data_IF_953485751138
#
_entry.id   IF_953485751138
#
_cell.length_a   1.000
_cell.length_b   1.000
_cell.length_c   1.000
_cell.angle_alpha   90.00
_cell.angle_beta   90.00
_cell.angle_gamma   90.00
#
_symmetry.space_group_name_H-M   'P 1'
#
loop_
_entity.id
_entity.type
_entity.pdbx_description
1 polymer ?
#
# COMPACT_ATOMS: atom_id res chain seq x y z
N UNK A 1 27.08 22.91 -5.43
CA UNK A 1 25.58 22.62 -4.04
C UNK A 1 25.98 23.32 -2.81
N UNK A 2 25.30 24.08 -2.51
CA UNK A 2 25.88 25.53 -1.25
C UNK A 2 25.03 24.43 -0.16
N UNK A 3 25.64 23.57 0.84
CA UNK A 3 25.19 23.05 1.42
C UNK A 3 24.15 23.37 2.56
N UNK A 4 22.87 22.84 2.43
CA UNK A 4 21.87 23.11 4.01
C UNK A 4 22.84 23.47 4.88
N UNK A 5 22.40 24.95 5.74
CA UNK A 5 22.97 25.50 7.10
C UNK A 5 22.14 23.86 7.98
N UNK A 6 23.17 24.13 9.60
CA UNK A 6 22.60 23.57 10.03
C UNK A 6 20.96 24.01 10.46
N UNK A 7 20.78 24.94 10.70
CA UNK A 7 19.50 25.93 11.25
C UNK A 7 18.46 24.92 9.90
N UNK A 8 18.77 25.26 8.73
CA UNK A 8 17.58 24.53 7.75
C UNK A 8 17.68 23.71 8.00
N UNK A 9 18.28 22.21 8.50
CA UNK A 9 18.00 20.90 8.83
C UNK A 9 17.05 20.68 9.52
N UNK A 10 17.16 21.61 11.39
CA UNK A 10 16.77 21.87 11.87
C UNK A 10 15.10 21.87 12.07
N UNK A 11 15.17 22.95 10.95
CA UNK A 11 13.58 23.30 10.51
C UNK A 11 12.93 22.30 10.00
N UNK A 12 13.92 21.91 8.65
CA UNK A 12 13.66 20.70 8.09
C UNK A 12 13.02 19.65 8.51
N UNK A 13 13.22 19.32 9.97
CA UNK A 13 12.79 18.34 11.02
C UNK A 13 11.56 18.48 11.33
N UNK A 14 11.58 19.58 11.97
CA UNK A 14 10.12 20.15 12.74
C UNK A 14 9.24 20.56 11.55
N UNK A 15 9.87 20.75 10.33
CA UNK A 15 8.06 20.68 9.37
C UNK A 15 7.85 19.12 9.21
N UNK A 16 8.73 18.42 9.07
CA UNK A 16 8.43 17.06 9.12
C UNK A 16 7.42 16.29 10.33
N UNK A 17 8.44 16.59 11.35
CA UNK A 17 7.63 16.36 12.87
C UNK A 17 6.38 16.65 12.55
N UNK A 18 5.99 18.18 12.72
CA UNK A 18 4.71 19.14 12.68
C UNK A 18 3.63 18.60 11.64
N UNK A 19 3.92 18.10 10.51
CA UNK A 19 2.90 17.61 9.55
C UNK A 19 2.69 16.45 9.77
N UNK A 20 3.61 15.27 10.73
CA UNK A 20 3.04 14.21 11.15
C UNK A 20 1.91 14.21 12.40
N UNK A 21 2.70 15.24 13.36
CA UNK A 21 1.40 15.15 14.70
C UNK A 21 0.17 16.03 13.98
N UNK A 22 0.22 17.01 13.35
CA UNK A 22 -1.34 17.51 12.42
C UNK A 22 -1.76 16.28 12.28
N UNK A 23 -1.06 15.26 11.52
CA UNK A 23 -2.30 13.87 11.04
C UNK A 23 -2.24 13.10 12.31
N UNK A 24 -2.00 12.65 13.33
CA UNK A 24 -2.25 12.13 14.33
C UNK A 24 -3.54 13.29 15.14
N UNK A 25 -3.10 14.36 15.56
CA UNK A 25 -4.30 15.42 15.69
C UNK A 25 -5.33 14.76 16.04
N UNK A 26 -5.89 14.53 14.86
CA UNK A 26 -7.25 14.18 14.00
C UNK A 26 -7.81 12.54 14.81
N UNK A 27 -7.10 11.61 15.40
CA UNK A 27 -6.99 10.47 16.27
C UNK A 27 -6.78 10.32 17.90
N UNK A 28 -8.25 10.94 18.31
CA UNK A 28 -7.87 10.95 20.04
C UNK A 28 -7.49 9.14 20.60
N UNK A 29 -7.74 8.11 19.68
CA UNK A 29 -6.98 6.97 20.48
C UNK A 29 -5.79 7.20 20.50
N UNK A 30 -5.17 8.10 20.03
CA UNK A 30 -3.41 8.05 20.33
C UNK A 30 -3.01 8.62 21.51
N UNK A 31 -1.85 8.44 21.87
CA UNK A 31 -1.08 8.97 23.32
C UNK A 31 0.17 10.10 22.02
N UNK A 32 -0.13 11.11 21.77
CA UNK A 32 0.43 11.85 21.35
C UNK A 32 1.53 12.47 21.92
N UNK A 33 1.14 12.56 23.53
CA UNK A 33 2.42 12.32 24.70
C UNK A 33 3.56 11.66 24.37
N UNK A 34 3.11 10.20 24.48
CA UNK A 34 4.31 9.23 24.53
C UNK A 34 4.70 9.73 23.47
N UNK A 35 4.43 9.46 21.98
CA UNK A 35 4.88 9.82 20.95
C UNK A 35 6.00 10.98 20.34
N UNK A 36 5.53 12.27 21.36
CA UNK A 36 6.36 13.49 21.24
C UNK A 36 7.61 12.56 22.15
N UNK A 37 7.90 11.86 23.36
CA UNK A 37 8.95 11.30 24.15
C UNK A 37 9.82 10.76 23.02
N UNK A 38 8.93 9.60 22.17
CA UNK A 38 9.89 8.87 21.13
C UNK A 38 10.94 9.15 20.29
N UNK A 39 9.77 10.67 19.84
CA UNK A 39 10.68 11.07 18.82
C UNK A 39 11.29 12.20 18.93
N UNK A 40 11.84 12.44 20.52
CA UNK A 40 12.79 13.01 20.87
C UNK A 40 14.40 11.96 20.62
N UNK A 41 13.66 10.87 21.68
CA UNK A 41 14.76 9.88 22.00
C UNK A 41 15.30 9.37 20.39
N UNK A 42 14.24 9.30 19.59
CA UNK A 42 14.99 8.84 18.21
C UNK A 42 15.70 10.08 17.64
N UNK A 43 15.30 11.25 17.78
CA UNK A 43 16.13 12.37 17.54
C UNK A 43 17.42 12.38 17.54
N UNK A 44 17.62 12.30 18.91
CA UNK A 44 18.79 12.64 19.51
C UNK A 44 19.91 11.04 19.40
N UNK A 45 18.92 10.00 18.89
CA UNK A 45 20.12 8.89 18.90
C UNK A 45 20.11 8.91 17.62
N UNK A 46 19.50 9.66 16.68
CA UNK A 46 20.24 9.73 14.79
C UNK A 46 21.05 10.45 14.64
N UNK A 47 21.40 11.56 16.12
CA UNK A 47 22.03 12.76 15.57
C UNK A 47 23.36 12.76 15.35
N UNK A 48 23.30 12.94 14.33
CA UNK A 48 24.94 13.24 13.20
C UNK A 48 25.02 12.01 12.42
N UNK A 49 23.69 11.49 11.84
CA UNK A 49 23.71 10.22 11.29
C UNK A 49 22.91 11.15 9.53
N UNK A 50 23.40 10.86 8.81
CA UNK A 50 22.91 11.47 7.49
C UNK A 50 22.91 10.29 6.66
N UNK A 51 21.76 10.54 5.55
CA UNK A 51 21.56 9.40 4.18
C UNK A 51 22.06 9.86 3.37
N UNK A 52 22.09 8.98 2.64
CA UNK A 52 22.73 9.07 1.31
C UNK A 52 22.47 10.74 0.38
N UNK A 53 20.90 10.99 0.35
CA UNK A 53 20.82 11.98 -0.21
C UNK A 53 21.45 13.30 0.85
N UNK A 54 22.34 13.01 2.08
CA UNK A 54 22.76 14.44 2.85
C UNK A 54 21.61 14.68 4.04
N UNK A 55 20.35 13.94 4.10
CA UNK A 55 19.23 14.55 4.93
C UNK A 55 19.68 13.60 6.27
N UNK A 56 19.37 14.59 7.55
CA UNK A 56 19.23 14.22 8.66
C UNK A 56 18.80 12.90 8.72
N UNK A 57 19.39 11.49 9.20
CA UNK A 57 18.63 10.24 9.28
C UNK A 57 17.02 10.71 9.72
N UNK A 58 16.69 10.71 10.84
CA UNK A 58 15.49 10.76 11.78
C UNK A 58 14.26 11.23 10.99
N UNK A 59 14.65 12.35 9.57
CA UNK A 59 13.95 12.46 8.43
C UNK A 59 12.98 10.88 7.65
N UNK A 60 14.03 10.14 7.89
CA UNK A 60 13.23 8.28 6.93
C UNK A 60 12.44 8.10 8.63
N UNK A 61 12.81 7.58 9.57
CA UNK A 61 12.00 7.46 10.83
C UNK A 61 10.66 8.37 10.59
N UNK A 62 10.66 9.12 10.57
CA UNK A 62 9.24 10.76 10.55
C UNK A 62 8.30 10.20 9.58
N UNK A 63 8.82 9.99 8.19
CA UNK A 63 8.53 9.66 6.95
C UNK A 63 7.77 8.42 6.98
N UNK A 64 8.40 7.34 7.44
CA UNK A 64 7.93 6.13 8.17
C UNK A 64 6.67 6.32 9.07
N UNK A 65 6.40 6.44 10.39
CA UNK A 65 5.66 7.05 10.83
C UNK A 65 4.84 7.81 10.35
N UNK A 66 4.72 8.53 9.38
CA UNK A 66 4.01 9.40 8.37
C UNK A 66 2.98 8.34 7.68
N UNK A 67 3.66 7.47 7.20
CA UNK A 67 3.15 6.30 6.04
C UNK A 67 2.31 5.38 6.92
N UNK A 68 2.76 4.77 8.10
CA UNK A 68 2.19 4.13 8.78
C UNK A 68 0.51 4.92 9.48
N UNK A 69 0.75 5.92 9.36
CA UNK A 69 -0.45 7.25 10.27
C UNK A 69 -1.18 7.32 9.64
N UNK A 70 -1.15 7.10 8.19
CA UNK A 70 -2.16 6.88 6.98
C UNK A 70 -2.95 6.01 6.81
N UNK A 71 -2.43 4.95 8.01
CA UNK A 71 -2.65 3.41 7.87
C UNK A 71 -3.95 3.51 9.21
N UNK A 72 -3.96 4.77 9.68
CA UNK A 72 -4.66 4.91 10.82
C UNK A 72 -4.20 3.11 12.26
N UNK A 73 -3.00 3.55 12.42
CA UNK A 73 -2.64 2.27 13.01
C UNK A 73 -2.82 2.49 14.81
N UNK A 74 -2.23 1.73 15.59
CA UNK A 74 -2.26 2.38 16.62
C UNK A 74 -0.97 2.81 17.23
N UNK A 75 -0.99 3.65 18.12
CA UNK A 75 0.08 4.32 19.05
C UNK A 75 1.30 3.19 18.86
N UNK A 76 1.50 2.27 19.54
CA UNK A 76 2.64 1.12 19.38
C UNK A 76 3.08 0.82 18.09
N UNK A 77 2.32 1.26 17.12
CA UNK A 77 2.68 0.81 15.83
C UNK A 77 3.93 2.07 15.04
N UNK A 78 3.00 3.38 15.63
CA UNK A 78 3.70 4.42 15.17
C UNK A 78 4.84 5.24 15.88
N UNK A 79 5.09 4.41 17.60
CA UNK A 79 6.38 4.28 18.21
C UNK A 79 7.44 3.29 17.58
N UNK A 80 6.92 1.95 17.32
CA UNK A 80 8.13 1.26 16.69
C UNK A 80 8.10 2.26 15.19
N UNK A 81 7.57 3.00 14.53
CA UNK A 81 7.65 3.36 13.11
C UNK A 81 8.79 3.78 13.25
N UNK A 82 8.83 4.93 14.39
CA UNK A 82 9.93 6.16 14.85
C UNK A 82 11.51 5.29 15.69
N UNK A 83 11.24 3.92 15.71
CA UNK A 83 12.02 3.63 16.51
C UNK A 83 12.73 2.42 15.27
N UNK A 84 12.24 2.40 14.24
CA UNK A 84 12.73 0.67 13.76
C UNK A 84 14.24 0.77 13.48
N UNK A 85 15.08 1.97 12.97
CA UNK A 85 16.42 1.29 13.03
C UNK A 85 17.06 1.69 14.01
N UNK A 86 16.38 2.04 15.34
CA UNK A 86 17.05 2.17 16.34
C UNK A 86 18.26 1.23 17.06
N UNK A 87 17.73 0.33 16.63
CA UNK A 87 18.95 -1.13 17.40
C UNK A 87 19.69 -1.48 16.73
N UNK A 88 19.60 -0.89 15.03
CA UNK A 88 20.84 -1.29 14.29
C UNK A 88 21.97 -0.36 14.48
N UNK A 89 21.69 1.05 14.38
CA UNK A 89 22.11 2.02 13.57
C UNK A 89 22.79 3.07 14.87
N UNK A 90 21.95 2.80 16.33
CA UNK A 90 22.36 4.08 17.27
C UNK A 90 22.21 3.00 18.74
N UNK A 91 22.94 3.71 19.59
CA UNK A 91 23.27 2.95 20.80
C UNK A 91 22.00 2.17 21.46
N UNK A 92 20.84 2.64 21.13
CA UNK A 92 20.26 2.19 21.65
C UNK A 92 19.68 0.30 21.65
N UNK A 93 18.90 -0.16 23.30
CA UNK A 93 18.86 -1.66 23.01
C UNK A 93 17.93 -2.05 23.11
N UNK A 94 17.33 -3.38 22.54
CA UNK A 94 16.04 -3.83 23.18
C UNK A 94 15.76 -3.29 24.54
N UNK A 95 16.30 -3.88 25.53
CA UNK A 95 16.37 -3.50 27.02
C UNK A 95 16.11 -2.21 27.35
N UNK A 96 16.77 -1.46 26.67
CA UNK A 96 16.30 0.39 26.64
C UNK A 96 15.00 0.95 26.34
N UNK A 97 14.59 0.20 25.29
CA UNK A 97 12.92 0.13 24.35
C UNK A 97 11.97 -0.65 25.01
N UNK A 98 12.28 -1.63 25.70
CA UNK A 98 11.65 -2.25 26.96
C UNK A 98 11.55 -1.51 28.03
N UNK A 99 12.48 -1.08 28.98
CA UNK A 99 11.88 -0.49 30.19
C UNK A 99 11.93 0.90 29.81
N UNK A 100 11.90 1.82 28.59
CA UNK A 100 11.21 2.99 28.29
C UNK A 100 9.64 2.62 27.68
N UNK A 101 9.48 1.58 26.74
CA UNK A 101 7.72 1.64 26.23
C UNK A 101 7.62 0.42 26.34
N UNK A 102 7.80 -0.40 27.05
CA UNK A 102 7.21 -1.74 27.47
C UNK A 102 7.87 -2.83 26.33
N UNK A 103 7.63 -4.46 27.07
CA UNK A 103 7.65 -4.73 25.99
C UNK A 103 6.81 -5.19 25.14
N UNK A 104 5.44 -5.09 24.75
CA UNK A 104 5.04 -4.93 23.66
C UNK A 104 5.67 -4.14 22.28
N UNK A 105 5.90 -2.93 22.12
CA UNK A 105 6.45 -2.16 21.51
C UNK A 105 8.17 -2.74 21.15
N UNK A 106 8.92 -2.94 22.37
CA UNK A 106 10.16 -3.68 22.20
C UNK A 106 10.30 -5.37 20.72
N UNK A 107 8.85 -5.78 21.16
CA UNK A 107 9.25 -6.89 20.59
C UNK A 107 8.70 -6.37 19.48
N UNK A 108 7.98 -5.88 18.46
CA UNK A 108 7.71 -5.05 17.72
C UNK A 108 8.85 -4.81 16.97
N UNK A 109 10.15 -3.43 17.32
CA UNK A 109 11.27 -2.93 17.03
C UNK A 109 12.21 -4.25 17.00
N UNK A 110 12.12 -5.15 17.70
CA UNK A 110 13.49 -5.76 17.45
C UNK A 110 13.09 -7.23 16.40
N UNK A 111 11.75 -7.13 16.17
CA UNK A 111 11.34 -8.27 15.04
C UNK A 111 11.54 -7.40 13.54
N UNK A 112 11.32 -6.02 13.59
CA UNK A 112 11.87 -5.45 12.57
C UNK A 112 13.77 -5.55 12.23
N UNK A 113 14.31 -5.33 13.20
CA UNK A 113 15.41 -5.11 13.55
C UNK A 113 16.01 -6.94 12.37
N UNK A 114 15.33 -7.56 12.99
CA UNK A 114 15.98 -9.51 12.54
C UNK A 114 15.45 -9.40 11.64
N UNK A 115 14.57 -8.95 11.04
CA UNK A 115 14.48 -9.04 8.87
C UNK A 115 15.61 -8.01 8.13
N UNK A 116 16.06 -7.20 9.02
CA UNK A 116 17.46 -6.36 8.32
C UNK A 116 18.68 -7.10 8.44
N UNK A 117 18.93 -7.33 9.28
CA UNK A 117 19.56 -8.20 10.14
C UNK A 117 19.62 -9.02 9.02
N UNK A 118 18.92 -9.87 8.73
CA UNK A 118 19.09 -11.29 8.00
C UNK A 118 18.91 -10.89 6.64
N UNK A 119 18.30 -10.23 5.76
CA UNK A 119 18.21 -9.35 4.36
C UNK A 119 19.92 -9.44 4.22
N UNK A 120 20.51 -8.41 4.95
CA UNK A 120 22.23 -8.08 5.36
C UNK A 120 23.13 -9.43 4.79
N UNK A 121 22.72 -10.33 4.98
CA UNK A 121 23.29 -11.88 5.83
C UNK A 121 23.48 -12.77 4.36
N UNK A 122 22.15 -12.74 3.75
CA UNK A 122 21.86 -12.99 2.12
C UNK A 122 22.58 -13.06 1.32
N UNK A 123 23.14 -11.88 1.20
CA UNK A 123 24.30 -11.59 0.05
C UNK A 123 25.24 -12.04 -0.48
N UNK A 124 25.46 -13.68 0.38
CA UNK A 124 26.19 -14.70 -0.46
C UNK A 124 25.57 -15.80 -1.22
N UNK A 125 24.11 -15.62 -1.25
CA UNK A 125 23.06 -16.90 -1.72
C UNK A 125 23.06 -16.15 -3.19
N UNK A 126 22.31 -17.45 -3.99
CA UNK A 126 21.68 -16.81 -5.49
C UNK A 126 20.46 -16.03 -5.47
N UNK A 127 19.85 -15.11 -6.52
CA UNK A 127 19.06 -14.14 -6.37
C UNK A 127 18.04 -15.28 -6.08
N UNK A 128 17.77 -16.39 -6.18
CA UNK A 128 16.32 -17.32 -6.54
C UNK A 128 16.08 -17.45 -4.47
N UNK A 129 17.42 -17.85 -4.18
CA UNK A 129 17.39 -18.39 -2.72
C UNK A 129 17.26 -16.99 -1.90
N UNK A 130 17.84 -16.24 -2.13
CA UNK A 130 17.40 -14.68 -1.26
C UNK A 130 15.73 -14.66 -1.53
N UNK A 131 15.50 -14.60 -2.33
CA UNK A 131 13.84 -14.27 -2.25
C UNK A 131 13.27 -15.58 -1.38
N UNK A 132 13.51 -16.89 -1.54
CA UNK A 132 12.86 -17.66 -0.82
C UNK A 132 12.82 -17.34 0.77
N UNK A 133 14.24 -17.01 0.96
CA UNK A 133 14.92 -16.75 2.29
C UNK A 133 13.60 -15.32 3.10
N UNK A 134 14.25 -14.13 2.22
CA UNK A 134 13.65 -13.38 2.63
C UNK A 134 12.21 -13.14 2.61
N UNK A 135 11.14 -13.79 2.11
CA UNK A 135 10.10 -13.91 2.05
C UNK A 135 9.71 -15.10 3.32
N UNK A 136 10.39 -16.26 3.67
CA UNK A 136 10.47 -17.35 4.92
C UNK A 136 10.45 -16.06 6.17
N UNK A 137 11.59 -15.31 6.19
CA UNK A 137 11.82 -14.50 7.18
C UNK A 137 10.63 -13.07 7.79
N UNK A 138 10.16 -12.91 6.79
CA UNK A 138 8.96 -11.98 6.23
C UNK A 138 7.72 -12.76 7.00
N UNK A 139 7.64 -13.94 6.92
CA UNK A 139 6.55 -14.79 6.98
C UNK A 139 6.58 -14.81 8.50
N UNK A 140 8.17 -15.16 8.79
CA UNK A 140 8.27 -15.74 10.61
C UNK A 140 8.17 -14.43 11.24
N UNK A 141 8.36 -13.33 10.45
CA UNK A 141 7.64 -11.77 11.62
C UNK A 141 6.54 -11.80 11.82
N UNK A 142 5.57 -11.90 10.27
CA UNK A 142 4.35 -11.70 10.46
C UNK A 142 3.80 -12.39 11.43
N UNK A 143 4.17 -14.01 11.60
CA UNK A 143 3.09 -15.12 12.50
C UNK A 143 3.41 -14.35 13.67
N UNK A 144 4.34 -13.66 14.42
CA UNK A 144 4.28 -13.17 15.91
C UNK A 144 3.17 -11.79 15.54
N UNK A 145 3.81 -11.08 14.41
CA UNK A 145 3.00 -9.55 15.08
C UNK A 145 2.92 -8.80 13.29
N UNK A 146 1.84 -9.11 13.00
CA UNK A 146 1.23 -8.29 11.72
C UNK A 146 1.96 -6.65 11.16
N UNK A 147 2.33 -6.24 12.50
CA UNK A 147 2.58 -4.98 12.77
C UNK A 147 4.06 -4.44 11.96
N UNK A 148 4.86 -5.58 12.28
CA UNK A 148 6.33 -6.00 12.15
C UNK A 148 6.34 -5.73 10.48
N UNK A 149 5.67 -6.17 9.44
CA UNK A 149 5.42 -6.33 8.15
C UNK A 149 4.57 -4.83 7.58
N UNK A 150 3.73 -4.30 8.79
CA UNK A 150 3.26 -2.97 8.11
C UNK A 150 4.39 -1.98 8.35
N UNK A 151 4.98 -2.21 9.35
CA UNK A 151 6.02 -0.72 9.33
C UNK A 151 7.30 -1.65 8.48
N UNK A 152 7.62 -2.55 8.27
CA UNK A 152 8.39 -2.83 6.71
C UNK A 152 8.35 -2.56 5.34
N UNK A 153 7.05 -2.79 5.35
CA UNK A 153 6.63 -2.13 4.18
C UNK A 153 6.45 -0.45 3.87
N UNK A 154 6.09 0.07 4.86
CA UNK A 154 6.14 1.70 4.84
C UNK A 154 7.88 2.05 4.63
N UNK A 155 8.87 1.45 5.58
CA UNK A 155 10.28 1.73 5.13
C UNK A 155 10.60 1.55 3.25
N UNK A 156 10.12 -0.14 3.46
CA UNK A 156 10.28 -0.22 1.73
C UNK A 156 9.79 0.87 0.73
N UNK A 157 8.48 1.36 1.00
CA UNK A 157 7.69 2.49 0.79
C UNK A 157 8.63 3.81 0.86
N UNK A 158 8.42 4.58 1.49
CA UNK A 158 10.09 5.34 1.63
C UNK A 158 10.69 5.43 1.14
N UNK A 159 12.06 4.24 1.03
CA UNK A 159 13.15 3.81 0.49
C UNK A 159 12.82 3.75 -1.32
N UNK A 160 11.70 3.59 -1.96
CA UNK A 160 11.68 3.47 -2.97
C UNK A 160 11.04 4.54 -3.56
N UNK A 161 10.35 5.38 -2.66
CA UNK A 161 9.98 7.57 -3.18
C UNK A 161 11.49 7.88 -3.10
N UNK A 162 12.85 7.58 -2.44
CA UNK A 162 13.93 8.31 -2.31
C UNK A 162 15.09 7.49 -3.24
N UNK A 163 14.85 6.70 -3.77
CA UNK A 163 15.21 5.25 -4.54
C UNK A 163 16.17 6.61 -5.49
N UNK A 164 16.36 7.29 -5.79
CA UNK A 164 16.65 7.83 -7.29
C UNK A 164 17.76 8.84 -6.23
N UNK A 165 17.84 8.79 -4.94
CA UNK A 165 18.54 9.48 -4.63
C UNK A 165 20.35 8.55 -4.18
N UNK A 166 20.35 7.29 -4.39
CA UNK A 166 20.99 6.41 -4.72
C UNK A 166 21.58 6.07 -5.58
N UNK A 167 23.50 6.40 -5.66
CA UNK A 167 23.88 6.59 -7.06
C UNK A 167 23.95 5.34 -7.88
N UNK A 168 24.04 4.33 -6.79
CA UNK A 168 24.48 2.88 -7.35
C UNK A 168 23.36 2.07 -8.50
N UNK A 169 23.56 2.55 -9.49
CA UNK A 169 22.45 2.14 -10.24
C UNK A 169 21.96 0.42 -10.15
N UNK A 170 23.16 -0.16 -9.86
CA UNK A 170 22.61 -1.64 -9.35
C UNK A 170 22.08 -2.37 -8.24
N UNK A 171 22.62 -1.22 -7.65
CA UNK A 171 21.94 -1.35 -6.25
C UNK A 171 20.17 -0.59 -6.00
N UNK A 172 19.58 0.17 -7.25
CA UNK A 172 18.63 0.65 -7.31
C UNK A 172 17.74 -0.34 -7.62
N UNK A 173 18.39 -1.38 -9.13
CA UNK A 173 18.06 -2.20 -9.61
C UNK A 173 17.33 -3.09 -8.84
N UNK A 174 18.36 -3.61 -8.05
CA UNK A 174 18.10 -4.79 -6.83
C UNK A 174 16.99 -4.75 -5.86
N UNK A 175 16.83 -3.39 -5.24
CA UNK A 175 16.18 -3.11 -4.85
C UNK A 175 14.49 -2.66 -5.39
N UNK A 176 14.80 -2.11 -6.68
CA UNK A 176 13.49 -2.40 -7.42
C UNK A 176 12.72 -3.81 -7.44
N UNK A 177 13.68 -4.66 -8.05
CA UNK A 177 12.98 -6.01 -8.60
C UNK A 177 12.72 -6.72 -6.80
N UNK A 178 13.54 -6.79 -5.85
CA UNK A 178 13.19 -7.25 -4.65
C UNK A 178 11.69 -6.53 -4.30
N UNK A 179 11.43 -5.42 -4.47
CA UNK A 179 10.25 -4.24 -4.16
C UNK A 179 9.26 -4.69 -4.81
N UNK A 180 9.39 -5.58 -6.37
CA UNK A 180 8.28 -5.67 -7.30
C UNK A 180 8.00 -7.35 -6.95
N UNK A 181 9.05 -7.97 -6.33
CA UNK A 181 8.35 -9.81 -6.41
C UNK A 181 8.22 -10.03 -5.21
N UNK A 182 8.65 -9.53 -4.37
CA UNK A 182 8.70 -9.66 -2.81
C UNK A 182 7.24 -8.92 -2.14
N UNK A 183 8.08 -7.23 -2.14
CA UNK A 183 7.62 -6.44 -1.07
C UNK A 183 5.81 -6.51 -1.55
N UNK A 184 5.88 -5.83 -2.92
CA UNK A 184 4.48 -5.93 -3.19
C UNK A 184 3.47 -6.87 -3.24
N UNK A 185 4.13 -8.33 -3.50
CA UNK A 185 2.90 -9.53 -3.13
C UNK A 185 2.76 -9.53 -1.95
N UNK A 186 3.42 -9.32 -0.65
CA UNK A 186 3.44 -9.05 0.67
C UNK A 186 2.11 -8.12 0.99
N UNK A 187 2.57 -6.53 0.79
CA UNK A 187 1.53 -6.27 0.81
C UNK A 187 -0.47 -6.27 0.30
N UNK A 188 -0.33 -7.16 -1.43
CA UNK A 188 -1.79 -7.77 -1.76
C UNK A 188 -2.08 -8.71 -1.26
N UNK A 189 -1.42 -9.33 -0.14
CA UNK A 189 -1.59 -10.67 0.96
C UNK A 189 -2.26 -10.19 2.12
N UNK A 190 -1.71 -8.79 2.66
CA UNK A 190 -2.06 -8.14 3.69
C UNK A 190 -3.53 -7.42 3.64
N UNK A 191 -3.76 -7.07 2.24
CA UNK A 191 -4.58 -6.36 1.57
C UNK A 191 -4.38 -4.54 1.60
N UNK A 192 -3.10 -4.22 1.49
CA UNK A 192 -2.74 -2.94 2.35
C UNK A 192 -2.61 -2.44 -0.15
N UNK A 193 -3.24 -2.59 -0.73
CA UNK A 193 -3.67 -2.40 -2.10
C UNK A 193 -3.07 -1.17 -2.18
N UNK A 194 -2.61 -0.31 -1.64
CA UNK A 194 -2.39 1.41 -1.66
C UNK A 194 -0.88 0.78 -2.04
N UNK A 195 -0.42 0.28 -0.78
CA UNK A 195 1.63 -0.10 -0.79
C UNK A 195 1.69 -0.68 -2.09
N UNK A 196 0.79 -1.98 -2.48
CA UNK A 196 1.07 -2.55 -3.58
C UNK A 196 1.23 -2.12 -4.73
N UNK A 197 -0.02 -0.98 -5.07
CA UNK A 197 0.30 -0.26 -6.36
C UNK A 197 1.56 0.45 -6.33
N UNK A 198 1.25 1.35 -5.35
CA UNK A 198 2.96 2.47 -5.37
C UNK A 198 4.20 1.85 -5.26
N UNK A 199 4.25 0.82 -4.78
CA UNK A 199 5.60 0.01 -5.00
C UNK A 199 5.75 -0.90 -5.99
N UNK A 200 4.62 -1.15 -6.59
CA UNK A 200 4.73 -1.78 -8.30
C UNK A 200 5.18 -0.05 -8.68
N UNK A 201 3.96 0.54 -8.95
CA UNK A 201 4.86 1.69 -10.27
C UNK A 201 6.56 2.46 -9.70
N UNK A 202 6.52 2.74 -8.42
CA UNK A 202 7.99 3.22 -8.28
C UNK A 202 9.38 2.21 -8.86
N UNK A 203 8.83 0.48 -8.30
CA UNK A 203 9.97 -0.50 -9.24
C UNK A 203 9.41 -0.42 -10.63
N UNK A 204 8.78 -0.65 -11.25
CA UNK A 204 8.68 -0.50 -12.54
C UNK A 204 9.14 0.42 -13.59
N UNK A 205 9.08 1.99 -12.68
CA UNK A 205 9.97 3.00 -13.10
C UNK A 205 11.29 2.91 -13.35
N UNK A 206 12.09 2.31 -12.28
CA UNK A 206 13.33 2.08 -12.63
C UNK A 206 13.55 0.76 -13.09
N UNK A 207 12.80 -0.07 -13.58
CA UNK A 207 13.27 -1.40 -13.77
C UNK A 207 12.90 -1.38 -15.56
N UNK A 208 11.90 -0.33 -15.79
CA UNK A 208 10.97 -0.94 -17.07
C UNK A 208 10.79 0.27 -17.92
N UNK A 209 11.67 1.56 -17.54
CA UNK A 209 11.66 2.77 -17.62
C UNK A 209 11.01 2.75 -19.21
N UNK A 210 11.64 2.30 -20.41
CA UNK A 210 11.22 2.66 -21.67
C UNK A 210 9.72 1.84 -21.72
N UNK A 211 9.50 0.59 -21.24
CA UNK A 211 7.79 -0.24 -21.62
C UNK A 211 7.22 1.14 -21.13
N UNK A 212 7.28 2.23 -20.25
CA UNK A 212 6.68 2.94 -19.17
C UNK A 212 6.21 3.85 -20.23
N UNK A 213 7.04 4.47 -20.57
CA UNK A 213 7.64 5.62 -21.40
C UNK A 213 6.66 5.22 -22.78
N UNK A 214 6.49 3.98 -23.29
CA UNK A 214 6.04 3.45 -24.55
C UNK A 214 4.02 3.31 -24.16
N UNK A 215 4.08 3.22 -22.98
CA UNK A 215 2.45 2.77 -22.77
C UNK A 215 1.91 3.89 -22.36
N UNK A 216 2.51 5.26 -21.77
CA UNK A 216 2.61 6.95 -21.62
C UNK A 216 2.39 7.09 -22.68
N UNK A 217 3.07 7.48 -23.77
CA UNK A 217 2.75 7.94 -25.19
C UNK A 217 1.22 6.97 -25.84
N UNK A 218 1.06 5.82 -26.06
CA UNK A 218 0.10 5.18 -26.31
C UNK A 218 -1.27 5.96 -25.45
N UNK A 219 -1.58 5.40 -23.93
CA UNK A 219 -2.26 6.34 -23.47
C UNK A 219 -2.83 8.14 -23.54
N UNK A 220 -1.35 8.96 -23.99
CA UNK A 220 -1.72 10.29 -24.12
C UNK A 220 -2.51 10.29 -25.71
N UNK A 221 -2.26 9.43 -26.98
CA UNK A 221 -2.81 9.40 -27.85
C UNK A 221 -4.34 9.09 -27.66
N UNK A 222 -4.44 8.08 -27.00
CA UNK A 222 -6.00 7.99 -26.81
C UNK A 222 -6.60 9.05 -25.53
N UNK A 223 -6.20 9.83 -24.89
CA UNK A 223 -6.75 10.89 -24.58
C UNK A 223 -7.12 11.63 -25.29
N UNK A 224 -6.19 12.08 -26.19
CA UNK A 224 -6.24 12.96 -27.17
C UNK A 224 -7.39 12.97 -27.92
N UNK A 225 -7.70 11.86 -28.50
CA UNK A 225 -8.77 10.88 -29.17
C UNK A 225 -10.18 10.76 -28.35
N UNK A 226 -10.18 10.74 -26.99
CA UNK A 226 -11.34 10.52 -26.28
C UNK A 226 -12.05 11.44 -25.92
N UNK A 227 -11.13 12.66 -25.70
CA UNK A 227 -11.68 14.01 -24.49
C UNK A 227 -12.00 13.56 -22.85
N UNK A 228 -13.19 14.17 -22.75
CA UNK A 228 -13.40 13.73 -21.88
C UNK A 228 -14.58 12.09 -21.56
N UNK A 229 -14.25 11.51 -22.27
CA UNK A 229 -14.99 10.20 -22.12
C UNK A 229 -15.21 9.33 -21.11
N UNK A 230 -14.34 9.71 -19.57
CA UNK A 230 -14.74 9.10 -18.07
C UNK A 230 -15.48 9.71 -17.98
N UNK A 231 -16.23 10.82 -17.90
CA UNK A 231 -17.15 12.15 -17.18
C UNK A 231 -18.18 11.53 -17.88
N UNK A 232 -18.37 11.73 -19.40
CA UNK A 232 -19.77 11.13 -19.97
C UNK A 232 -19.82 9.87 -19.28
N UNK A 233 -19.04 8.74 -19.24
CA UNK A 233 -19.50 7.39 -18.66
C UNK A 233 -19.81 7.25 -17.71
N UNK A 234 -19.29 8.19 -16.70
CA UNK A 234 -19.90 8.37 -15.27
C UNK A 234 -21.40 8.85 -15.25
N UNK A 235 -20.91 10.23 -15.80
CA UNK A 235 -22.16 10.41 -15.96
C UNK A 235 -23.70 9.47 -16.25
N UNK A 236 -23.30 9.21 -17.43
CA UNK A 236 -24.61 7.58 -17.59
C UNK A 236 -24.66 6.99 -17.26
N UNK A 237 -23.68 6.00 -16.30
CA UNK A 237 -23.90 5.52 -15.24
C UNK A 237 -24.26 5.53 -13.66
N UNK A 238 -24.40 7.18 -13.29
CA UNK A 238 -24.91 7.60 -12.41
C UNK A 238 -26.46 8.04 -12.87
N UNK A 239 -26.61 8.40 -14.19
CA UNK A 239 -28.45 8.43 -14.25
C UNK A 239 -28.84 6.92 -14.35
N UNK A 240 -28.21 5.91 -14.85
CA UNK A 240 -28.85 4.78 -14.83
C UNK A 240 -29.28 4.40 -13.34
N UNK A 241 -28.45 4.25 -12.30
CA UNK A 241 -28.02 3.82 -11.01
C UNK A 241 -29.34 4.84 -10.82
N UNK A 242 -29.70 5.96 -10.54
CA UNK A 242 -30.08 7.11 -10.11
C UNK A 242 -31.51 6.69 -10.63
N UNK A 243 -31.89 6.24 -11.57
CA UNK A 243 -32.98 5.94 -12.50
C UNK A 243 -33.60 4.17 -11.46
N UNK A 244 -32.80 3.75 -11.44
CA UNK A 244 -33.01 2.39 -10.56
C UNK A 244 -33.48 2.55 -9.58
N UNK A 245 -33.32 3.38 -8.31
CA UNK A 245 -33.99 3.88 -7.12
C UNK A 245 -32.35 3.20 -6.36
N UNK A 246 -31.28 3.47 -6.81
CA UNK A 246 -30.33 2.61 -5.95
C UNK A 246 -29.97 3.72 -5.20
N UNK A 247 -29.27 3.19 -3.79
CA UNK A 247 -28.49 4.67 -2.32
C UNK A 247 -27.22 4.82 -3.06
N UNK A 248 -27.49 5.34 -3.88
CA UNK A 248 -25.76 5.91 -4.44
C UNK A 248 -24.85 6.48 -3.45
N UNK A 249 -23.95 5.84 -3.04
CA UNK A 249 -22.81 7.19 -2.82
C UNK A 249 -22.26 7.56 -3.45
N UNK A 250 -21.29 7.24 -4.56
CA UNK A 250 -20.40 7.81 -5.82
C UNK A 250 -20.39 6.62 -6.81
N UNK A 251 -19.50 7.14 -7.95
CA UNK A 251 -19.37 6.91 -9.25
C UNK A 251 -17.86 7.56 -9.36
N UNK A 252 -16.96 6.53 -9.20
CA UNK A 252 -15.36 7.13 -10.07
C UNK A 252 -15.08 6.37 -10.86
N UNK A 253 -14.77 7.14 -12.51
CA UNK A 253 -13.49 6.43 -13.19
C UNK A 253 -12.32 6.46 -13.01
N UNK A 254 -11.60 6.03 -13.09
CA UNK A 254 -10.09 6.14 -13.38
C UNK A 254 -9.69 4.97 -14.39
N UNK A 255 -8.34 5.89 -14.87
CA UNK A 255 -7.87 4.79 -16.03
C UNK A 255 -6.52 3.98 -15.08
N UNK A 256 -6.47 3.41 -15.71
CA UNK A 256 -5.30 2.05 -15.05
C UNK A 256 -4.22 2.42 -15.32
N UNK A 257 -3.14 2.34 -13.69
CA UNK A 257 -1.74 3.13 -13.86
C UNK A 257 -1.12 2.32 -15.41
N UNK A 258 -0.33 2.51 -15.63
CA UNK A 258 0.79 2.53 -16.64
C UNK A 258 1.08 0.50 -16.20
N UNK A 259 2.29 0.57 -14.82
CA UNK A 259 2.30 -1.01 -14.48
C UNK A 259 0.93 -1.88 -14.67
N UNK A 260 -0.07 -1.32 -14.30
CA UNK A 260 -0.81 -2.55 -14.07
C UNK A 260 -1.38 -2.76 -15.69
N UNK A 261 -1.30 -2.20 -16.56
CA UNK A 261 -1.59 -1.98 -18.23
C UNK A 261 -0.29 -2.91 -18.34
N UNK A 262 1.06 -2.55 -18.11
CA UNK A 262 2.09 -3.75 -18.51
C UNK A 262 2.37 -5.05 -18.19
N UNK A 263 1.79 -5.05 -16.95
CA UNK A 263 1.81 -6.55 -16.42
C UNK A 263 0.16 -7.40 -17.48
N UNK A 264 -0.86 -6.74 -17.73
CA UNK A 264 -1.92 -7.26 -18.40
C UNK A 264 -1.22 -7.94 -19.96
N UNK A 265 -0.11 -6.94 -20.53
CA UNK A 265 0.10 -7.19 -21.50
C UNK A 265 1.38 -8.34 -21.49
N UNK A 266 1.51 -8.59 -20.46
CA UNK A 266 2.79 -9.11 -20.16
C UNK A 266 2.33 -10.75 -20.07
N UNK A 267 1.21 -10.90 -18.96
CA UNK A 267 0.75 -12.31 -18.68
C UNK A 267 -0.46 -12.53 -19.64
N UNK A 268 -0.86 -12.06 -20.49
CA UNK A 268 -1.68 -12.26 -21.54
C UNK A 268 -1.49 -12.62 -22.79
N UNK A 269 -0.11 -12.15 -23.36
CA UNK A 269 0.81 -12.07 -24.54
C UNK A 269 -0.24 -10.93 -25.40
N UNK A 270 -1.52 -9.83 -24.94
CA UNK A 270 -1.92 -9.27 -25.88
C UNK A 270 -1.08 -7.86 -26.65
N UNK A 271 -1.54 -7.91 -27.37
CA UNK A 271 -1.30 -6.98 -28.08
C UNK A 271 -1.91 -5.52 -27.31
N UNK A 272 -1.01 -4.07 -27.39
CA UNK A 272 -1.68 -2.83 -26.71
C UNK A 272 -3.11 -2.66 -27.21
N UNK A 273 -3.54 -2.97 -29.34
CA UNK A 273 -4.87 -2.72 -29.81
C UNK A 273 -5.98 -3.40 -29.32
N UNK A 274 -5.50 -4.57 -28.16
CA UNK A 274 -6.33 -5.47 -27.55
C UNK A 274 -6.67 -5.14 -26.04
N UNK A 275 -6.00 -4.48 -25.75
CA UNK A 275 -6.28 -4.30 -23.94
C UNK A 275 -7.34 -2.97 -24.43
N UNK A 276 -8.48 -3.80 -24.33
CA UNK A 276 -10.12 -3.38 -24.21
C UNK A 276 -10.49 -2.71 -22.61
N UNK A 277 -9.57 -3.21 -21.71
CA UNK A 277 -9.75 -2.35 -20.10
C UNK A 277 -9.38 -1.40 -19.75
N UNK A 278 -8.91 -0.21 -20.49
CA UNK A 278 -8.15 0.47 -20.06
C UNK A 278 -8.52 1.73 -18.76
N UNK A 279 -9.76 1.90 -19.09
CA UNK A 279 -10.59 2.38 -17.84
C UNK A 279 -10.94 1.57 -17.35
N UNK A 280 -11.25 1.83 -15.54
CA UNK A 280 -12.09 1.10 -14.45
C UNK A 280 -12.73 2.22 -14.01
N UNK A 281 -13.93 1.44 -14.13
CA UNK A 281 -14.96 2.52 -12.75
C UNK A 281 -15.55 1.78 -11.62
N UNK A 282 -15.38 2.56 -10.40
CA UNK A 282 -16.24 2.34 -9.35
C UNK A 282 -17.68 2.69 -8.61
N UNK A 283 -18.53 1.92 -8.15
CA UNK A 283 -19.69 2.39 -7.98
C UNK A 283 -19.69 2.04 -6.42
N UNK A 284 -20.09 2.65 -5.47
CA UNK A 284 -20.07 2.59 -4.02
C UNK A 284 -21.53 3.10 -3.67
N UNK A 285 -22.53 1.91 -3.03
CA UNK A 285 -23.45 1.67 -2.23
C UNK A 285 -23.70 1.90 -1.12
N UNK A 286 -24.61 1.97 -0.23
CA UNK A 286 -24.73 2.05 0.88
C UNK A 286 -24.39 0.09 1.10
N UNK A 287 -25.52 -0.33 1.15
CA UNK A 287 -25.70 -1.78 1.24
C UNK A 287 -25.43 -3.02 0.39
N UNK A 288 -25.44 -3.68 0.73
CA UNK A 288 -25.13 -5.21 -0.09
C UNK A 288 -26.17 -5.89 -1.35
N UNK A 289 -27.18 -5.59 -0.93
CA UNK A 289 -28.57 -5.65 -1.77
C UNK A 289 -28.65 -4.89 -2.99
N UNK A 290 -28.24 -3.59 -2.55
CA UNK A 290 -27.80 -2.54 -3.70
C UNK A 290 -26.79 -2.50 -4.57
N UNK A 291 -25.67 -3.40 -4.10
CA UNK A 291 -24.87 -3.76 -5.14
C UNK A 291 -25.19 -4.70 -5.99
N UNK A 292 -25.92 -5.50 -5.74
CA UNK A 292 -26.54 -6.59 -6.78
C UNK A 292 -27.83 -5.99 -7.60
N UNK A 293 -28.66 -4.70 -7.34
CA UNK A 293 -29.67 -4.22 -7.80
C UNK A 293 -28.76 -3.15 -8.66
N UNK A 294 -27.25 -2.63 -8.42
CA UNK A 294 -26.45 -1.74 -9.37
C UNK A 294 -25.89 -3.05 -10.43
N UNK A 295 -25.83 -4.10 -10.35
CA UNK A 295 -25.52 -4.86 -11.02
C UNK A 295 -26.50 -5.48 -12.14
N UNK A 296 -27.26 -5.24 -11.65
CA UNK A 296 -29.17 -5.54 -12.89
C UNK A 296 -29.17 -4.55 -13.22
N UNK A 297 -29.19 -3.66 -12.77
CA UNK A 297 -29.27 -2.24 -13.33
C UNK A 297 -28.76 -1.84 -14.25
N UNK A 298 -26.90 -2.00 -14.29
CA UNK A 298 -25.84 -1.86 -15.45
C UNK A 298 -25.92 -3.45 -16.22
N UNK A 299 -26.47 -4.22 -16.01
CA UNK A 299 -26.69 -5.46 -17.24
C UNK A 299 -27.47 -5.42 -17.96
N UNK A 300 -29.17 -4.81 -17.29
CA UNK A 300 -30.04 -4.44 -18.29
C UNK A 300 -29.55 -3.27 -19.61
N UNK A 301 -28.54 -2.56 -18.82
CA UNK A 301 -28.33 -1.04 -19.97
C UNK A 301 -27.64 -2.01 -21.28
N UNK A 302 -26.58 -2.44 -20.41
CA UNK A 302 -25.39 -2.86 -21.18
C UNK A 302 -24.79 -3.78 -21.57
N UNK A 303 -24.85 -4.85 -22.45
CA UNK A 303 -23.97 -6.21 -22.88
C UNK A 303 -22.66 -6.38 -21.76
N UNK A 304 -23.09 -7.18 -20.84
CA UNK A 304 -21.79 -7.82 -20.06
C UNK A 304 -20.66 -9.07 -21.26
N UNK A 305 -19.73 -9.07 -20.94
CA UNK A 305 -18.91 -9.78 -21.18
C UNK A 305 -18.85 -10.93 -20.75
N UNK A 306 -18.97 -12.12 -21.42
CA UNK A 306 -19.39 -13.46 -20.73
C UNK A 306 -17.96 -13.95 -20.65
N UNK A 307 -17.91 -14.84 -19.12
CA UNK A 307 -16.77 -15.05 -18.25
C UNK A 307 -16.05 -14.20 -17.51
N UNK A 308 -16.01 -12.85 -18.06
CA UNK A 308 -15.91 -11.71 -17.21
C UNK A 308 -16.63 -11.03 -15.79
N UNK A 309 -17.40 -11.84 -15.63
CA UNK A 309 -18.04 -11.90 -13.79
C UNK A 309 -17.45 -12.18 -13.01
N UNK A 310 -17.28 -11.53 -11.85
CA UNK A 310 -16.38 -12.29 -10.58
C UNK A 310 -17.33 -11.53 -9.20
N UNK A 311 -18.03 -12.62 -8.75
CA UNK A 311 -18.86 -12.36 -7.16
C UNK A 311 -17.95 -12.65 -5.92
N UNK A 312 -17.01 -11.47 -5.63
CA UNK A 312 -16.26 -11.53 -4.30
C UNK A 312 -16.79 -11.43 -3.30
N UNK A 313 -18.04 -10.73 -3.58
CA UNK A 313 -18.95 -10.55 -2.20
C UNK A 313 -19.50 -11.70 -1.98
N UNK A 314 -20.10 -12.83 -2.46
CA UNK A 314 -20.37 -14.19 -2.08
C UNK A 314 -19.06 -15.13 -1.78
N UNK A 315 -17.68 -14.86 -2.64
CA UNK A 315 -16.80 -15.64 -2.35
C UNK A 315 -15.42 -15.09 -2.38
N UNK A 316 -15.28 -14.17 -1.28
CA UNK A 316 -14.43 -13.48 -0.94
C UNK A 316 -13.03 -13.74 -0.78
N UNK A 317 -12.03 -12.79 -1.51
CA UNK A 317 -10.47 -13.47 -1.51
C UNK A 317 -9.95 -13.60 -0.22
N UNK A 318 -9.02 -14.47 0.06
CA UNK A 318 -8.49 -14.39 1.52
C UNK A 318 -7.67 -13.06 1.98
N UNK A 319 -7.52 -12.31 1.45
CA UNK A 319 -7.68 -11.15 2.18
C UNK A 319 -8.19 -10.14 2.24
N UNK A 320 -9.64 -10.59 2.26
CA UNK A 320 -10.91 -10.05 3.01
C UNK A 320 -11.75 -9.03 1.96
N UNK A 321 -10.73 -9.19 0.73
CA UNK A 321 -11.27 -8.43 -0.57
C UNK A 321 -12.70 -8.70 -1.14
N UNK A 322 -14.12 -7.60 -0.90
CA UNK A 322 -14.99 -7.73 -1.11
C UNK A 322 -15.85 -7.05 -2.54
N UNK A 323 -16.48 -7.20 -3.34
CA UNK A 323 -16.68 -6.37 -4.78
C UNK A 323 -17.47 -7.16 -5.89
N UNK A 324 -18.06 -6.56 -5.95
CA UNK A 324 -18.74 -7.18 -7.96
C UNK A 324 -17.92 -6.66 -8.82
N UNK A 325 -17.46 -7.85 -9.27
CA UNK A 325 -16.64 -7.22 -10.72
C UNK A 325 -17.47 -7.88 -12.08
N UNK A 326 -17.34 -6.66 -12.53
CA UNK A 326 -18.07 -7.35 -14.51
C UNK A 326 -17.45 -6.32 -15.45
N UNK A 327 -17.54 -6.99 -16.21
CA UNK A 327 -16.96 -5.71 -17.64
C UNK A 327 -18.02 -6.16 -18.92
N UNK A 328 -17.91 -4.73 -18.74
CA UNK A 328 -19.36 -4.47 -20.31
C UNK A 328 -18.48 -4.11 -21.48
N UNK A 329 -19.49 -4.13 -22.07
CA UNK A 329 -19.23 -3.29 -23.47
C UNK A 329 -20.04 -2.13 -23.66
N UNK A 330 -19.37 -1.04 -22.57
CA UNK A 330 -19.97 0.50 -22.90
C UNK A 330 -20.08 1.30 -23.69
N UNK A 331 -20.52 2.50 -24.16
CA UNK A 331 -20.47 3.71 -24.91
C UNK A 331 -19.27 3.73 -25.63
N UNK A 332 -19.62 3.88 -27.21
CA UNK A 332 -18.51 3.77 -28.03
C UNK A 332 -17.85 2.39 -28.48
N UNK A 333 -18.41 1.42 -28.17
CA UNK A 333 -18.17 -0.41 -28.08
C UNK A 333 -16.76 -0.69 -27.54
N UNK A 334 -16.40 -0.21 -26.31
CA UNK A 334 -15.25 0.17 -25.43
C UNK A 334 -15.82 -0.64 -24.39
N UNK A 335 -14.93 -1.68 -24.48
CA UNK A 335 -14.67 -2.82 -22.66
C UNK A 335 -14.32 -1.89 -21.44
N UNK A 336 -15.22 -2.22 -20.47
CA UNK A 336 -15.48 -1.44 -19.54
C UNK A 336 -15.45 -2.20 -17.81
N UNK A 337 -14.14 -2.29 -17.33
CA UNK A 337 -14.56 -3.47 -16.08
C UNK A 337 -15.11 -2.28 -15.33
N UNK A 338 -15.91 -2.72 -14.79
CA UNK A 338 -16.47 -2.15 -13.26
C UNK A 338 -17.01 -2.86 -11.89
N UNK A 339 -16.40 -2.62 -10.86
CA UNK A 339 -16.46 -2.84 -9.52
C UNK A 339 -17.42 -2.05 -8.50
N UNK A 340 -17.93 -3.02 -8.71
CA UNK A 340 -19.72 -2.64 -7.63
C UNK A 340 -18.85 -3.24 -5.96
N UNK A 341 -19.33 -2.34 -5.13
CA UNK A 341 -19.20 -2.54 -3.50
C UNK A 341 -19.64 -1.46 -2.70
N UNK A 342 -19.78 -2.00 -1.19
CA UNK A 342 -20.30 -0.69 0.11
C UNK A 342 -19.18 0.08 0.25
N UNK A 343 -19.49 1.42 0.88
CA UNK A 343 -18.58 1.73 1.41
C UNK A 343 -17.64 1.13 2.28
N UNK A 344 -18.09 0.42 3.34
CA UNK A 344 -17.10 -0.55 4.43
C UNK A 344 -16.38 -1.63 3.26
N UNK A 345 -16.94 -1.72 2.41
CA UNK A 345 -15.87 -2.80 1.85
C UNK A 345 -14.96 -2.38 0.59
N UNK A 346 -15.46 -0.71 0.39
CA UNK A 346 -14.14 0.36 0.05
C UNK A 346 -12.88 0.29 1.53
N UNK A 347 -13.20 0.77 1.95
CA UNK A 347 -12.32 1.10 3.14
C UNK A 347 -11.52 -0.19 3.14
N UNK A 348 -12.30 -1.53 3.89
CA UNK A 348 -11.19 -2.63 3.57
C UNK A 348 -10.63 -3.05 2.36
N UNK A 349 -10.94 -2.79 1.36
CA UNK A 349 -9.81 -2.83 -0.04
C UNK A 349 -8.91 -1.87 0.05
N UNK A 350 -9.02 -1.04 0.33
CA UNK A 350 -8.06 0.44 0.16
C UNK A 350 -7.02 -0.16 1.28
N UNK A 351 -7.58 -0.57 2.57
CA UNK A 351 -6.67 -0.53 4.22
C UNK A 351 -6.35 -1.60 4.55
N UNK A 352 -7.03 -2.65 4.09
CA UNK A 352 -6.80 -4.09 4.00
C UNK A 352 -6.81 -4.17 5.97
N UNK A 353 -5.83 -5.16 6.11
CA UNK A 353 -5.53 -5.38 8.03
C UNK A 353 -5.46 -4.27 8.65
N UNK A 354 -4.68 -2.54 8.33
CA UNK A 354 -5.11 -2.14 8.90
C UNK A 354 -6.99 -1.16 9.29
N UNK A 355 -7.40 -1.70 8.41
CA UNK A 355 -9.42 -0.99 8.40
C UNK A 355 -9.45 -1.97 9.61
N UNK A 356 -9.27 -3.39 9.88
CA UNK A 356 -9.54 -4.36 10.62
C UNK A 356 -9.11 -3.89 12.03
N UNK A 357 -7.65 -3.64 12.12
CA UNK A 357 -7.61 -2.86 13.79
C UNK A 357 -8.49 -1.18 14.32
N UNK A 358 -8.63 -0.31 13.08
CA UNK A 358 -10.04 0.60 13.35
C UNK A 358 -10.75 -0.39 14.41
N UNK A 359 -11.47 -1.56 13.86
CA UNK A 359 -12.31 -2.46 13.93
C UNK A 359 -12.09 -2.94 15.61
N UNK A 360 -11.04 -3.43 15.73
CA UNK A 360 -10.86 -3.86 17.10
C UNK A 360 -10.57 -2.69 18.25
N UNK A 361 -10.52 -1.75 18.00
CA UNK A 361 -10.17 -0.63 19.23
C UNK A 361 -11.72 -0.10 19.49
N UNK A 362 -13.01 -0.46 18.18
CA UNK A 362 -14.03 -0.43 18.97
C UNK A 362 -14.81 -1.59 19.48
N UNK A 363 -14.52 -2.24 19.02
CA UNK A 363 -15.08 -3.75 19.45
C UNK A 363 -13.77 -4.75 19.92
N UNK A 364 -13.45 -4.30 21.55
CA UNK A 364 -12.37 -4.78 22.13
C UNK A 364 -12.63 -6.69 22.57
N UNK A 365 -13.81 -6.96 22.87
CA UNK A 365 -13.88 -8.19 23.25
C UNK A 365 -14.50 -9.38 22.05
N UNK A 366 -14.37 -9.26 20.75
CA UNK A 366 -14.15 -9.99 19.66
C UNK A 366 -13.47 -11.49 19.83
N UNK A 367 -12.70 -12.30 20.21
CA UNK A 367 -11.91 -13.20 19.50
C UNK A 367 -11.64 -13.32 17.90
N UNK A 368 -11.95 -12.64 17.23
CA UNK A 368 -10.95 -12.82 15.89
C UNK A 368 -10.25 -14.08 15.45
N UNK A 369 -10.58 -14.57 14.65
CA UNK A 369 -9.51 -15.96 14.12
C UNK A 369 -8.04 -15.16 13.43
N UNK A 370 -7.01 -15.34 13.98
CA UNK A 370 -5.65 -15.01 13.32
C UNK A 370 -5.98 -14.89 11.85
N UNK A 371 -5.60 -14.48 11.08
CA UNK A 371 -5.47 -14.09 9.51
C UNK A 371 -5.54 -16.02 9.16
N UNK A 372 -6.72 -16.45 8.80
CA UNK A 372 -6.35 -18.15 8.42
C UNK A 372 -5.37 -18.39 7.21
N UNK A 373 -4.72 -17.58 6.73
CA UNK A 373 -4.22 -17.03 5.83
C UNK A 373 -2.82 -17.11 6.43
N UNK A 374 -2.38 -16.81 6.81
CA UNK A 374 -1.06 -16.62 7.75
C UNK A 374 -0.99 -18.09 8.06
N UNK A 375 -1.65 -18.58 8.86
CA UNK A 375 -1.60 -20.16 9.42
C UNK A 375 -1.23 -21.25 8.12
N UNK A 376 -2.44 -20.78 7.19
CA UNK A 376 -2.07 -21.70 6.14
C UNK A 376 -0.98 -21.64 4.96
N UNK A 377 -0.23 -20.41 5.37
CA UNK A 377 1.13 -20.13 4.74
C UNK A 377 2.32 -20.74 5.72
N UNK A 378 2.37 -20.34 6.35
CA UNK A 378 3.04 -21.03 7.81
C UNK A 378 2.97 -22.96 7.60
N UNK A 379 1.95 -22.99 6.86
CA UNK A 379 1.59 -24.88 7.07
C UNK A 379 2.72 -25.14 5.35
N UNK A 380 2.73 -24.06 4.39
CA UNK A 380 3.57 -25.20 2.78
C UNK A 380 4.51 -24.24 3.12
N UNK A 381 5.00 -23.59 3.98
CA UNK A 381 6.72 -23.72 4.21
C UNK A 381 7.32 -24.59 5.09
#
# INVERSE_FOLDING_TARGET
MKGLSKKDWDEKIQVAYGALLKKLEDNPNLDIKLINKVFDISNVSHKGQFRESNEPYIIHPIEVASIVADLNMDTSTIIAALLHDTIEDTILTYKHIKDIFGKKIADIVQGISKLITIESKSNILSAEERKVEDYRNLMCAVSKDIRVLVIKLADRLHNMRTLNCIKNSKKRKRIALETMDIHSALAERIGIHNFKNELQDLAFAELYSQDKLSIENQLNLIRKDGGDLVNKIVGELKSVLISSNINLVDVTGREKKTCSIWRKIQNKKLSFENLSDIFAFKVIVQDVEDCYKALGAIHNNYHMVPGAFKDYISTPKTNGYKSLHTIIIGPESKRIEIQIRTENMHRIAEFGVAAHWQYKQQFPNKKEKHFKWISEILAIL
#
